data_IF_066980143485
#
_entry.id   IF_066980143485
#
_cell.length_a   1.000
_cell.length_b   1.000
_cell.length_c   1.000
_cell.angle_alpha   90.00
_cell.angle_beta   90.00
_cell.angle_gamma   90.00
#
_symmetry.space_group_name_H-M   'P 1'
#
loop_
_entity.id
_entity.type
_entity.pdbx_description
1 polymer ?
#
# COMPACT_ATOMS: atom_id res chain seq x y z
N UNK A 1 18.78 10.05 -23.95
CA UNK A 1 18.14 9.67 -24.90
C UNK A 1 17.12 9.23 -23.48
N UNK A 2 15.67 9.70 -24.34
CA UNK A 2 14.81 9.31 -22.67
C UNK A 2 14.26 8.09 -22.78
N UNK A 3 14.15 7.77 -21.38
CA UNK A 3 13.33 6.40 -21.28
C UNK A 3 11.49 6.79 -21.31
N UNK A 4 10.98 6.45 -22.35
CA UNK A 4 9.65 6.60 -23.13
C UNK A 4 9.04 5.89 -21.71
N UNK A 5 8.53 6.54 -20.76
CA UNK A 5 7.45 6.10 -19.36
C UNK A 5 6.24 5.75 -20.80
N UNK A 6 6.39 4.02 -21.06
CA UNK A 6 5.42 3.62 -22.28
C UNK A 6 4.34 3.63 -20.94
N UNK A 7 3.32 4.16 -20.79
CA UNK A 7 2.12 4.80 -20.20
C UNK A 7 1.31 3.78 -21.42
N UNK A 8 0.76 2.81 -21.04
CA UNK A 8 -0.05 2.24 -21.70
C UNK A 8 -1.05 2.96 -22.38
N UNK A 9 -1.78 2.53 -23.94
CA UNK A 9 -2.21 3.36 -24.72
C UNK A 9 -3.82 3.41 -23.82
N UNK A 10 -4.23 2.78 -22.98
CA UNK A 10 -5.29 2.57 -22.21
C UNK A 10 -4.90 3.72 -20.74
N UNK A 11 -3.74 3.29 -20.05
CA UNK A 11 -3.14 4.42 -19.21
C UNK A 11 -3.33 5.79 -19.49
N UNK A 12 -3.59 6.49 -20.67
CA UNK A 12 -2.89 7.22 -21.32
C UNK A 12 -4.44 8.17 -21.56
N UNK A 13 -5.72 7.19 -21.91
CA UNK A 13 -7.07 7.40 -22.50
C UNK A 13 -7.46 7.29 -21.03
N UNK A 14 -7.83 6.62 -20.38
CA UNK A 14 -8.90 6.15 -19.18
C UNK A 14 -8.10 6.63 -17.91
N UNK A 15 -6.87 7.11 -17.41
CA UNK A 15 -6.07 7.81 -16.73
C UNK A 15 -7.06 8.65 -16.17
N UNK A 16 -7.70 9.55 -17.06
CA UNK A 16 -8.54 10.58 -16.37
C UNK A 16 -9.58 10.22 -15.35
N UNK A 17 -9.78 9.10 -15.76
CA UNK A 17 -11.47 8.64 -15.26
C UNK A 17 -10.78 8.01 -13.44
N UNK A 18 -9.61 7.67 -13.20
CA UNK A 18 -8.92 7.27 -12.19
C UNK A 18 -9.08 8.02 -10.80
N UNK A 19 -10.28 7.18 -9.69
CA UNK A 19 -10.76 7.93 -8.65
C UNK A 19 -9.43 7.75 -7.38
N UNK A 20 -8.85 9.15 -7.54
CA UNK A 20 -8.25 9.25 -6.29
C UNK A 20 -8.57 8.81 -5.11
N UNK A 21 -7.28 8.25 -4.53
CA UNK A 21 -7.51 7.87 -3.00
C UNK A 21 -8.55 6.85 -2.60
N UNK A 22 -8.64 5.54 -3.65
CA UNK A 22 -9.71 4.81 -3.75
C UNK A 22 -9.51 3.93 -2.66
N UNK A 23 -8.42 3.54 -1.34
CA UNK A 23 -8.24 3.00 -0.10
C UNK A 23 -8.63 3.48 0.74
N UNK A 24 -9.02 5.03 0.75
CA UNK A 24 -9.79 5.59 1.58
C UNK A 24 -11.13 5.44 1.77
N UNK A 25 -11.43 5.39 0.12
CA UNK A 25 -13.09 5.48 -0.34
C UNK A 25 -13.74 4.04 0.27
N UNK A 26 -12.69 2.76 -0.18
CA UNK A 26 -12.82 1.98 0.78
C UNK A 26 -12.89 1.27 2.49
N UNK A 27 -11.94 2.35 2.84
CA UNK A 27 -12.02 2.29 4.33
C UNK A 27 -13.44 2.95 4.74
N UNK A 28 -13.88 3.82 4.34
CA UNK A 28 -15.04 4.61 4.89
C UNK A 28 -16.15 3.84 4.64
N UNK A 29 -16.48 2.93 3.14
CA UNK A 29 -17.74 2.01 3.38
C UNK A 29 -17.13 0.98 4.02
N UNK A 30 -15.96 0.43 4.40
CA UNK A 30 -15.96 -0.63 6.07
C UNK A 30 -16.36 0.10 6.86
N UNK A 31 -15.87 1.40 7.16
CA UNK A 31 -16.69 2.13 8.64
C UNK A 31 -18.34 2.32 8.47
N UNK A 32 -19.09 2.40 7.51
CA UNK A 32 -20.56 2.46 7.28
C UNK A 32 -20.86 1.47 7.72
N UNK A 33 -20.25 0.28 7.25
CA UNK A 33 -20.34 -1.21 7.21
C UNK A 33 -20.83 -1.54 8.66
N UNK A 34 -19.72 -1.07 9.40
CA UNK A 34 -19.54 -1.87 11.11
C UNK A 34 -20.68 -0.58 11.60
N UNK A 35 -20.85 0.16 11.28
CA UNK A 35 -22.03 1.02 11.83
C UNK A 35 -23.67 0.59 11.61
N UNK A 36 -23.45 -0.38 10.17
CA UNK A 36 -24.56 -0.75 10.14
C UNK A 36 -25.00 -2.20 10.73
N UNK A 37 -23.79 -2.79 10.96
CA UNK A 37 -23.69 -4.17 11.98
C UNK A 37 -23.22 -3.80 13.09
N UNK A 38 -23.48 -2.99 13.76
CA UNK A 38 -23.82 -2.52 15.42
C UNK A 38 -25.09 -2.14 15.39
N UNK A 39 -25.93 -1.68 14.34
CA UNK A 39 -27.51 -1.28 14.02
C UNK A 39 -27.99 -2.41 13.79
N UNK A 40 -28.17 -2.56 13.31
CA UNK A 40 -28.93 -4.28 12.62
C UNK A 40 -28.40 -5.33 13.65
N UNK A 41 -29.27 -5.44 14.73
CA UNK A 41 -29.47 -6.65 15.48
C UNK A 41 -29.79 -7.92 14.82
N UNK A 42 -30.56 -7.62 14.11
CA UNK A 42 -31.40 -8.86 13.45
C UNK A 42 -30.45 -10.16 11.97
N UNK A 43 -29.34 -8.99 11.66
CA UNK A 43 -28.13 -9.41 10.62
C UNK A 43 -29.44 -9.88 9.03
N UNK A 44 -30.34 -8.75 8.94
CA UNK A 44 -31.18 -9.49 7.88
C UNK A 44 -30.80 -8.07 7.47
N UNK A 45 -30.50 -7.10 7.52
CA UNK A 45 -29.91 -5.79 6.25
C UNK A 45 -28.80 -5.83 6.17
N UNK A 46 -27.42 -6.99 6.79
CA UNK A 46 -26.24 -7.03 6.05
C UNK A 46 -26.77 -8.38 4.76
N UNK A 47 -27.67 -9.43 5.84
CA UNK A 47 -28.10 -10.38 4.48
C UNK A 47 -28.37 -9.90 3.33
N UNK A 48 -28.58 -9.00 3.04
CA UNK A 48 -29.63 -7.90 1.82
C UNK A 48 -28.21 -7.20 0.80
N UNK A 49 -27.32 -6.80 1.46
CA UNK A 49 -25.73 -6.39 1.31
C UNK A 49 -24.63 -7.60 0.44
N UNK A 50 -25.16 -8.75 0.60
CA UNK A 50 -24.31 -9.59 0.52
C UNK A 50 -23.69 -10.19 -1.06
N UNK A 51 -23.08 -10.02 -1.75
CA UNK A 51 -22.80 -10.84 -2.90
C UNK A 51 -23.64 -12.28 -3.23
N UNK A 52 -24.37 -12.69 -3.15
CA UNK A 52 -25.25 -13.47 -3.77
C UNK A 52 -26.13 -13.86 -4.60
N UNK A 53 -25.12 -14.67 -5.58
CA UNK A 53 -25.34 -14.53 -7.12
C UNK A 53 -26.79 -15.47 -7.76
N UNK A 54 -27.41 -16.13 -6.48
CA UNK A 54 -28.81 -16.44 -6.61
C UNK A 54 -29.68 -15.42 -6.64
N UNK A 55 -29.72 -14.43 -5.87
CA UNK A 55 -30.56 -13.69 -5.57
C UNK A 55 -30.45 -12.42 -6.52
N UNK A 56 -28.99 -12.61 -7.55
CA UNK A 56 -28.63 -11.51 -8.48
C UNK A 56 -29.21 -11.70 -9.64
N UNK A 57 -29.89 -13.18 -9.67
CA UNK A 57 -30.45 -13.73 -11.28
C UNK A 57 -31.96 -13.19 -10.63
N UNK A 58 -32.42 -12.97 -10.12
CA UNK A 58 -33.77 -13.00 -9.46
C UNK A 58 -33.99 -11.59 -9.30
N UNK A 59 -33.21 -10.62 -9.58
CA UNK A 59 -33.27 -9.30 -9.46
C UNK A 59 -32.64 -8.28 -8.52
N UNK A 60 -31.96 -9.07 -7.75
CA UNK A 60 -31.09 -8.08 -6.85
C UNK A 60 -29.64 -7.46 -6.96
N UNK A 61 -29.97 -6.67 -8.38
CA UNK A 61 -28.54 -6.16 -8.82
C UNK A 61 -27.79 -5.65 -8.33
N UNK A 62 -28.16 -4.55 -7.07
CA UNK A 62 -27.88 -4.07 -6.11
C UNK A 62 -26.51 -5.09 -5.70
N UNK A 63 -26.75 -5.87 -5.11
CA UNK A 63 -25.45 -6.57 -4.44
C UNK A 63 -24.37 -6.85 -5.31
N UNK A 64 -24.18 -6.35 -6.58
CA UNK A 64 -22.95 -6.13 -7.35
C UNK A 64 -22.06 -5.17 -6.51
N UNK A 65 -22.56 -4.60 -6.10
CA UNK A 65 -21.47 -3.43 -5.60
C UNK A 65 -22.19 -3.31 -3.80
N UNK A 66 -23.70 -3.37 -3.62
CA UNK A 66 -23.75 -3.42 -1.66
C UNK A 66 -22.19 -4.06 -0.84
N UNK A 67 -21.80 -5.31 -1.73
CA UNK A 67 -21.23 -6.31 -0.35
C UNK A 67 -19.62 -5.61 -0.23
N UNK A 68 -19.65 -4.53 -1.66
CA UNK A 68 -18.07 -4.02 -0.65
C UNK A 68 -18.48 -2.99 0.69
N UNK A 69 -19.86 -2.47 1.06
CA UNK A 69 -19.61 -1.97 2.02
C UNK A 69 -19.31 -3.01 3.11
N UNK A 70 -19.43 -4.84 2.81
CA UNK A 70 -19.54 -5.30 3.95
C UNK A 70 -18.36 -5.43 4.59
N UNK A 71 -17.60 -5.13 6.32
CA UNK A 71 -16.94 -4.92 6.67
C UNK A 71 -15.63 -6.34 6.67
N UNK A 72 -14.10 -6.70 6.58
CA UNK A 72 -13.63 -7.53 7.17
C UNK A 72 -14.56 -8.28 8.65
N UNK A 73 -13.97 -9.25 8.61
CA UNK A 73 -14.22 -9.98 10.54
C UNK A 73 -13.43 -8.87 11.08
N UNK A 74 -13.94 -8.85 12.42
CA UNK A 74 -13.14 -8.02 13.46
C UNK A 74 -12.33 -9.06 14.14
N UNK A 75 -11.32 -8.61 14.30
CA UNK A 75 -10.65 -10.05 15.24
C UNK A 75 -10.33 -9.48 16.84
N UNK A 76 -10.40 -8.07 17.16
CA UNK A 76 -10.17 -7.72 18.57
C UNK A 76 -10.59 -6.48 19.23
N UNK A 77 -12.53 -6.64 19.13
CA UNK A 77 -12.60 -5.38 19.10
C UNK A 77 -12.67 -4.02 18.93
N UNK A 78 -13.47 -2.94 18.89
CA UNK A 78 -13.75 -1.68 18.32
C UNK A 78 -12.39 -1.04 18.03
N UNK A 79 -11.48 -1.14 19.23
CA UNK A 79 -10.14 -0.69 19.07
C UNK A 79 -8.81 -1.23 17.95
N UNK A 80 -9.03 -2.53 17.98
CA UNK A 80 -8.48 -3.33 16.89
C UNK A 80 -8.49 -3.14 15.60
N UNK A 81 -9.91 -3.35 15.41
CA UNK A 81 -10.32 -3.18 14.19
C UNK A 81 -10.54 -1.11 13.49
N UNK A 82 -10.03 -0.27 14.41
CA UNK A 82 -9.95 0.91 13.98
C UNK A 82 -8.22 0.71 13.35
N UNK A 83 -7.79 0.17 14.06
CA UNK A 83 -6.24 0.13 13.66
C UNK A 83 -6.04 -0.38 12.33
N UNK A 84 -6.81 -1.74 12.12
CA UNK A 84 -6.40 -2.70 11.07
C UNK A 84 -7.40 -1.73 9.88
N UNK A 85 -8.34 -0.81 10.19
CA UNK A 85 -9.00 0.19 8.73
C UNK A 85 -7.64 1.04 8.46
N UNK A 86 -7.23 1.75 9.11
CA UNK A 86 -6.00 2.81 9.14
C UNK A 86 -4.98 2.08 8.60
N UNK A 87 -4.59 0.80 9.19
CA UNK A 87 -3.87 -0.16 8.35
C UNK A 87 -4.24 -0.02 7.18
N UNK A 88 -5.36 -0.56 6.35
CA UNK A 88 -5.51 -1.31 5.40
C UNK A 88 -5.38 0.51 4.53
N UNK A 89 -5.92 1.13 5.01
CA UNK A 89 -5.98 2.72 4.27
C UNK A 89 -4.27 3.15 3.99
N UNK A 90 -3.60 2.88 4.79
CA UNK A 90 -1.64 3.35 4.84
C UNK A 90 -2.07 2.51 3.83
N UNK A 91 -1.16 1.24 4.06
CA UNK A 91 -0.67 0.34 2.78
C UNK A 91 -1.49 0.74 1.40
N UNK A 92 -2.87 0.70 1.15
CA UNK A 92 -3.52 1.20 0.01
C UNK A 92 -3.16 2.25 -0.67
N UNK A 93 -2.70 3.58 0.40
CA UNK A 93 -2.21 5.12 0.15
C UNK A 93 -0.68 4.87 -0.22
N UNK A 94 -0.13 3.77 0.24
CA UNK A 94 1.37 3.86 -0.28
C UNK A 94 1.33 3.57 -1.64
N UNK A 95 0.39 1.82 -1.90
CA UNK A 95 0.33 1.14 -3.35
C UNK A 95 -0.42 2.41 -4.16
N UNK A 96 -1.19 3.09 -4.31
CA UNK A 96 -1.74 4.08 -5.13
C UNK A 96 -0.67 5.14 -5.34
N UNK A 97 0.29 5.73 -4.61
CA UNK A 97 1.16 6.86 -4.48
C UNK A 97 2.26 6.33 -6.06
N UNK A 98 2.61 4.75 -5.54
CA UNK A 98 3.93 4.36 -5.87
C UNK A 98 3.40 3.59 -7.52
N UNK A 99 2.31 2.61 -7.70
CA UNK A 99 1.91 2.19 -8.90
C UNK A 99 1.69 3.29 -10.04
N UNK A 100 0.80 4.54 -9.29
CA UNK A 100 0.18 5.37 -9.88
C UNK A 100 -1.60 5.07 -9.53
N UNK A 101 -2.18 6.09 -10.03
CA UNK A 101 -4.11 6.26 -9.54
C UNK A 101 -4.65 5.09 -10.32
N UNK A 102 -4.42 5.10 -11.51
CA UNK A 102 -5.06 4.26 -12.94
C UNK A 102 -4.64 2.71 -12.83
N UNK A 103 -3.44 2.10 -12.12
CA UNK A 103 -3.18 1.44 -11.91
C UNK A 103 -3.66 0.34 -10.75
N UNK A 104 -3.60 1.05 -10.09
CA UNK A 104 -4.62 1.07 -8.81
C UNK A 104 -5.71 0.67 -8.50
N UNK A 105 -6.56 1.57 -9.60
CA UNK A 105 -8.25 1.36 -9.56
C UNK A 105 -8.31 -0.17 -10.43
N UNK A 106 -7.53 -0.53 -11.40
CA UNK A 106 -7.14 -1.47 -12.54
C UNK A 106 -7.43 -2.47 -11.82
N UNK A 107 -6.13 -2.86 -10.34
CA UNK A 107 -5.95 -3.89 -9.22
C UNK A 107 -7.57 -3.81 -8.76
N UNK A 108 -8.08 -3.07 -8.31
CA UNK A 108 -8.90 -2.99 -7.41
C UNK A 108 -10.64 -3.67 -7.95
N UNK A 109 -10.84 -2.60 -8.56
CA UNK A 109 -11.49 -3.00 -9.75
C UNK A 109 -11.42 -4.96 -10.30
N UNK A 110 -10.28 -5.04 -11.13
CA UNK A 110 -9.99 -6.43 -11.21
C UNK A 110 -10.67 -7.75 -9.96
N UNK A 111 -9.81 -7.33 -8.98
CA UNK A 111 -10.20 -8.48 -7.63
C UNK A 111 -11.59 -8.29 -7.81
N UNK A 112 -12.24 -7.31 -7.38
CA UNK A 112 -13.54 -7.07 -7.33
C UNK A 112 -14.15 -8.40 -8.82
N UNK A 113 -14.23 -7.84 -9.70
CA UNK A 113 -14.39 -8.37 -10.63
C UNK A 113 -14.70 -10.26 -10.31
N UNK A 114 -13.36 -10.36 -10.01
CA UNK A 114 -12.96 -11.96 -10.24
C UNK A 114 -13.71 -12.40 -8.63
N UNK A 115 -13.69 -11.73 -7.57
CA UNK A 115 -14.97 -12.12 -6.76
C UNK A 115 -16.24 -12.18 -7.17
N UNK A 116 -16.87 -11.17 -8.23
CA UNK A 116 -17.87 -11.84 -8.62
C UNK A 116 -17.98 -12.60 -9.89
N UNK A 117 -16.97 -12.88 -10.45
CA UNK A 117 -17.02 -14.35 -11.17
C UNK A 117 -16.78 -15.51 -10.37
N UNK A 118 -16.16 -15.51 -9.57
CA UNK A 118 -16.07 -16.47 -8.77
C UNK A 118 -16.97 -16.92 -7.83
N UNK A 119 -17.64 -15.90 -7.19
CA UNK A 119 -19.40 -16.62 -6.79
C UNK A 119 -20.22 -17.07 -7.86
N UNK A 120 -20.67 -16.45 -9.24
CA UNK A 120 -21.02 -17.26 -10.12
C UNK A 120 -20.87 -18.37 -10.47
N UNK A 121 -19.68 -18.46 -10.73
CA UNK A 121 -18.77 -19.87 -10.64
C UNK A 121 -18.93 -20.59 -9.73
N UNK A 122 -18.66 -20.80 -8.51
CA UNK A 122 -19.40 -21.44 -7.55
C UNK A 122 -20.41 -21.64 -7.44
N UNK A 123 -21.46 -20.69 -7.56
CA UNK A 123 -22.72 -21.19 -8.18
C UNK A 123 -22.90 -22.51 -8.90
N UNK A 124 -22.45 -22.23 -10.08
CA UNK A 124 -22.49 -23.15 -11.40
C UNK A 124 -22.06 -24.47 -11.15
N UNK A 125 -20.98 -24.23 -10.20
CA UNK A 125 -20.06 -25.43 -9.38
C UNK A 125 -21.44 -26.91 -8.75
N UNK A 126 -21.98 -25.52 -7.70
CA UNK A 126 -22.60 -26.23 -6.47
C UNK A 126 -23.78 -27.06 -7.34
N UNK A 127 -24.38 -26.08 -8.56
CA UNK A 127 -25.41 -26.65 -9.28
C UNK A 127 -24.96 -28.43 -10.07
N UNK A 128 -24.37 -28.56 -10.41
CA UNK A 128 -23.56 -29.49 -11.09
C UNK A 128 -22.48 -30.54 -10.21
N UNK A 129 -22.26 -30.37 -9.22
CA UNK A 129 -21.78 -31.01 -8.23
C UNK A 129 -22.23 -31.35 -6.82
N UNK A 130 -23.16 -30.56 -6.26
CA UNK A 130 -23.65 -30.70 -4.56
C UNK A 130 -24.99 -30.20 -5.10
N UNK A 131 -25.87 -30.92 -6.25
CA UNK A 131 -27.56 -30.83 -6.45
C UNK A 131 -28.47 -31.13 -5.48
N UNK A 132 -27.70 -32.70 -4.86
CA UNK A 132 -28.47 -33.17 -3.49
C UNK A 132 -28.72 -32.18 -1.98
N UNK A 133 -27.90 -31.60 -1.71
CA UNK A 133 -27.37 -30.53 -0.77
C UNK A 133 -28.32 -29.11 -1.27
N UNK A 134 -28.20 -28.64 -2.10
CA UNK A 134 -29.29 -27.79 -2.69
C UNK A 134 -30.76 -28.09 -2.49
N UNK A 135 -31.21 -29.51 -3.45
CA UNK A 135 -32.34 -30.05 -3.34
C UNK A 135 -33.08 -30.14 -1.17
N UNK A 136 -32.34 -30.50 -0.50
CA UNK A 136 -32.70 -30.21 0.77
C UNK A 136 -33.26 -28.97 1.38
N UNK A 137 -31.89 -27.97 1.04
CA UNK A 137 -31.90 -26.74 1.89
C UNK A 137 -33.16 -25.37 1.22
N UNK A 138 -33.06 -25.92 -0.01
CA UNK A 138 -33.96 -25.11 -1.29
C UNK A 138 -32.98 -24.12 -1.71
N UNK A 139 -32.63 -23.85 -2.92
CA UNK A 139 -31.71 -23.03 -3.48
C UNK A 139 -31.05 -21.45 -3.02
N UNK A 140 -32.23 -21.35 -2.99
CA UNK A 140 -32.37 -20.08 -1.42
C UNK A 140 -31.70 -19.39 -0.48
N UNK A 141 -31.65 -20.80 0.58
CA UNK A 141 -31.25 -20.67 1.61
C UNK A 141 -29.74 -21.00 1.53
N UNK A 142 -29.76 -21.96 0.48
CA UNK A 142 -27.95 -22.32 0.44
C UNK A 142 -26.91 -21.37 -0.16
N UNK A 143 -27.64 -20.51 -1.15
CA UNK A 143 -26.67 -19.49 -1.76
C UNK A 143 -26.88 -18.22 -0.36
N UNK A 144 -27.66 -18.36 0.22
CA UNK A 144 -28.17 -17.05 1.13
C UNK A 144 -26.69 -17.28 2.17
N UNK A 145 -26.83 -19.08 2.35
CA UNK A 145 -25.48 -19.15 3.51
C UNK A 145 -24.11 -19.13 2.99
N UNK A 146 -24.01 -19.15 1.81
CA UNK A 146 -22.66 -19.29 1.24
C UNK A 146 -22.18 -17.82 0.58
N UNK A 147 -23.06 -17.09 0.51
CA UNK A 147 -22.97 -15.59 0.31
C UNK A 147 -21.64 -14.42 0.93
N UNK A 148 -21.63 -14.94 2.49
CA UNK A 148 -20.81 -14.26 3.03
C UNK A 148 -19.11 -14.56 3.01
N UNK A 149 -19.03 -15.61 2.42
CA UNK A 149 -17.98 -16.40 1.49
C UNK A 149 -17.01 -15.15 0.78
N UNK A 150 -17.79 -14.72 0.45
CA UNK A 150 -17.74 -13.60 -0.64
C UNK A 150 -17.70 -12.12 -0.35
N UNK A 151 -16.32 -11.60 0.51
CA UNK A 151 -16.19 -10.71 1.50
C UNK A 151 -15.05 -9.82 0.85
N UNK A 152 -14.83 -8.41 1.51
CA UNK A 152 -13.93 -7.67 1.36
C UNK A 152 -12.36 -8.47 1.90
N UNK A 153 -12.34 -8.74 2.80
CA UNK A 153 -11.83 -9.63 3.55
C UNK A 153 -10.14 -9.95 2.28
N UNK A 154 -11.10 -10.71 0.99
CA UNK A 154 -10.01 -11.15 0.28
C UNK A 154 -9.51 -10.14 -0.48
N UNK A 155 -10.25 -8.88 -1.25
CA UNK A 155 -9.44 -7.89 -1.71
C UNK A 155 -8.47 -7.49 -0.75
N UNK A 156 -8.76 -6.97 0.76
CA UNK A 156 -7.93 -6.16 1.39
C UNK A 156 -6.27 -7.56 1.79
N UNK A 157 -6.43 -9.04 1.44
CA UNK A 157 -5.54 -9.71 1.32
C UNK A 157 -4.53 -9.64 0.35
N UNK A 158 -5.50 -9.34 -0.75
CA UNK A 158 -4.63 -9.33 -2.05
C UNK A 158 -3.96 -8.00 -2.07
N UNK A 159 -4.35 -6.98 -1.71
CA UNK A 159 -3.56 -5.73 -1.29
C UNK A 159 -2.38 -5.58 -0.60
N UNK A 160 -2.55 -6.82 0.98
CA UNK A 160 -1.44 -6.69 1.54
C UNK A 160 -0.34 -7.72 0.80
N UNK A 161 -0.51 -8.44 0.47
CA UNK A 161 0.52 -9.40 -1.04
C UNK A 161 0.91 -8.42 -1.63
N UNK A 162 0.48 -7.82 -2.47
CA UNK A 162 0.33 -6.21 -3.36
C UNK A 162 1.51 -5.32 -2.68
N UNK A 163 1.41 -5.05 -1.14
CA UNK A 163 1.91 -4.37 -0.84
C UNK A 163 3.30 -4.61 -0.05
N UNK A 164 3.34 -6.13 0.56
CA UNK A 164 4.08 -6.95 0.73
C UNK A 164 5.36 -7.61 -0.38
N UNK A 165 4.86 -7.41 -2.00
CA UNK A 165 5.50 -7.82 -2.94
C UNK A 165 6.38 -6.33 -3.35
N UNK A 166 5.77 -5.18 -3.02
CA UNK A 166 5.96 -3.97 -3.31
C UNK A 166 7.28 -3.40 -2.40
N UNK A 167 7.07 -3.52 -0.86
CA UNK A 167 7.69 -2.82 -0.13
C UNK A 167 8.45 -3.34 0.98
N UNK A 168 9.15 -5.09 0.49
CA UNK A 168 9.64 -6.25 1.25
C UNK A 168 11.00 -5.42 2.26
N UNK A 169 11.38 -4.59 2.46
CA UNK A 169 11.78 -3.98 3.70
C UNK A 169 11.42 -2.50 4.18
N UNK A 170 9.99 -2.89 3.93
CA UNK A 170 9.10 -1.30 4.93
C UNK A 170 9.43 -2.43 6.25
N UNK A 171 8.99 -1.49 7.20
CA UNK A 171 8.68 -2.00 8.88
C UNK A 171 7.47 -1.64 9.19
N UNK A 172 6.37 -2.88 9.76
CA UNK A 172 5.57 -2.18 10.47
C UNK A 172 5.79 -3.06 11.76
N UNK A 173 5.29 -1.85 12.88
CA UNK A 173 6.01 -2.08 14.50
C UNK A 173 4.54 -2.86 14.70
N UNK A 174 4.68 -3.97 15.25
CA UNK A 174 3.89 -5.38 15.84
C UNK A 174 3.45 -4.71 17.39
N UNK A 175 2.25 -4.61 17.62
CA UNK A 175 1.76 -3.65 18.40
C UNK A 175 3.12 -2.51 18.93
N UNK A 176 3.72 -1.93 18.23
CA UNK A 176 4.42 -0.66 18.55
C UNK A 176 5.73 -0.97 19.21
N UNK A 177 6.01 -2.30 19.53
CA UNK A 177 7.26 -3.05 20.20
C UNK A 177 8.25 -3.12 19.37
N UNK A 178 7.60 -4.21 18.30
CA UNK A 178 8.97 -4.71 17.66
C UNK A 178 8.60 -4.37 16.08
N UNK A 179 9.27 -3.84 15.47
CA UNK A 179 9.97 -3.39 13.85
C UNK A 179 9.71 -4.98 13.30
N UNK A 180 9.02 -5.40 12.66
CA UNK A 180 8.77 -6.36 11.45
C UNK A 180 9.04 -6.53 9.90
N UNK A 181 10.04 -6.71 9.40
CA UNK A 181 9.92 -6.40 8.05
C UNK A 181 8.70 -7.01 7.37
N UNK A 182 7.90 -6.07 6.10
CA UNK A 182 6.84 -6.39 5.71
C UNK A 182 6.77 -8.07 5.10
N UNK A 183 8.21 -8.31 4.24
CA UNK A 183 8.80 -9.34 3.53
C UNK A 183 8.37 -10.83 4.30
N UNK A 184 8.33 -10.69 5.69
CA UNK A 184 8.14 -12.19 6.22
C UNK A 184 7.07 -12.20 6.36
N UNK A 185 5.96 -11.02 6.94
CA UNK A 185 4.55 -10.81 7.24
C UNK A 185 3.67 -11.52 5.84
N UNK A 186 4.39 -11.01 4.63
CA UNK A 186 3.97 -11.66 3.57
C UNK A 186 4.28 -12.95 3.05
N UNK A 187 5.58 -13.58 3.39
CA UNK A 187 5.87 -15.03 3.70
C UNK A 187 4.61 -15.64 3.90
N UNK A 188 4.67 -15.69 5.61
CA UNK A 188 3.94 -16.12 6.67
C UNK A 188 2.55 -16.17 5.97
N UNK A 189 2.00 -15.08 5.77
CA UNK A 189 0.54 -14.65 5.35
C UNK A 189 0.40 -15.90 4.14
N UNK A 190 1.13 -15.67 2.99
CA UNK A 190 1.14 -16.85 2.07
C UNK A 190 1.04 -18.54 2.53
N UNK A 191 1.66 -18.35 3.28
CA UNK A 191 1.69 -19.79 3.69
C UNK A 191 0.15 -20.14 4.25
N UNK A 192 -0.28 -19.21 5.03
CA UNK A 192 -1.04 -19.69 6.00
C UNK A 192 -2.25 -19.51 4.56
N UNK A 193 -2.34 -19.07 4.04
CA UNK A 193 -3.51 -19.10 2.52
C UNK A 193 -3.25 -20.47 1.63
N UNK A 194 -2.60 -20.88 1.60
CA UNK A 194 -1.69 -22.19 0.99
C UNK A 194 -2.45 -23.15 1.44
N UNK A 195 -2.26 -23.20 3.47
CA UNK A 195 -2.55 -24.14 4.29
C UNK A 195 -4.07 -24.15 4.40
N UNK A 196 -4.98 -22.79 3.90
CA UNK A 196 -6.16 -22.54 4.15
C UNK A 196 -7.05 -23.06 3.02
N UNK A 197 -6.03 -22.71 2.03
CA UNK A 197 -6.58 -23.18 0.42
C UNK A 197 -6.70 -24.87 1.05
N UNK A 198 -5.60 -25.65 0.90
CA UNK A 198 -5.43 -27.28 1.13
C UNK A 198 -6.63 -27.61 1.82
N UNK A 199 -6.96 -27.10 3.46
CA UNK A 199 -7.80 -27.69 4.59
C UNK A 199 -8.80 -27.53 4.56
N UNK A 200 -9.65 -26.28 3.13
CA UNK A 200 -10.79 -25.35 3.67
C UNK A 200 -11.49 -26.35 2.33
N UNK A 201 -12.93 -25.95 2.70
CA UNK A 201 -14.10 -26.44 1.68
C UNK A 201 -14.06 -26.09 0.37
N UNK A 202 -14.74 -26.18 -0.92
CA UNK A 202 -14.55 -26.06 -1.85
C UNK A 202 -15.11 -24.65 -2.20
N UNK A 203 -16.08 -24.05 -1.28
CA UNK A 203 -16.34 -22.47 -0.89
C UNK A 203 -15.51 -21.82 -0.81
N UNK A 204 -14.62 -21.87 0.29
CA UNK A 204 -13.65 -20.99 0.27
C UNK A 204 -12.44 -20.95 -0.44
N UNK A 205 -12.71 -21.60 -1.00
CA UNK A 205 -11.01 -22.33 -2.36
C UNK A 205 -11.81 -21.60 -3.40
N UNK A 206 -12.73 -21.17 -3.81
CA UNK A 206 -13.06 -20.20 -4.89
C UNK A 206 -12.93 -18.88 -4.79
N UNK A 207 -13.55 -18.78 -3.11
CA UNK A 207 -12.29 -17.49 -2.57
C UNK A 207 -11.50 -17.18 -2.95
N UNK A 208 -11.02 -17.62 -1.58
CA UNK A 208 -9.33 -17.57 -2.01
C UNK A 208 -8.93 -17.89 -3.79
N UNK A 209 -9.20 -18.59 -4.34
CA UNK A 209 -8.58 -18.38 -5.89
C UNK A 209 -8.82 -17.13 -6.55
N UNK A 210 -10.17 -16.89 -6.04
CA UNK A 210 -10.51 -15.43 -7.03
C UNK A 210 -9.41 -14.20 -6.72
N UNK A 211 -8.72 -14.11 -4.75
CA UNK A 211 -8.03 -13.23 -4.54
C UNK A 211 -6.94 -13.78 -5.05
N UNK A 212 -6.38 -14.59 -5.56
CA UNK A 212 -4.69 -15.06 -5.63
C UNK A 212 -4.64 -14.77 -6.99
N UNK A 213 -5.98 -15.10 -7.86
CA UNK A 213 -5.91 -14.91 -8.88
C UNK A 213 -5.11 -13.46 -9.74
N UNK A 214 -5.87 -12.51 -8.81
CA UNK A 214 -5.83 -11.27 -8.71
C UNK A 214 -4.67 -10.91 -8.65
N UNK A 215 -4.21 -11.33 -7.58
CA UNK A 215 -2.64 -11.09 -7.01
C UNK A 215 -1.76 -11.54 -8.14
N UNK A 216 -1.82 -12.45 -8.44
CA UNK A 216 -0.79 -13.27 -9.75
C UNK A 216 -1.04 -12.84 -10.93
N UNK A 217 -2.14 -11.99 -11.78
CA UNK A 217 -2.39 -11.54 -12.37
C UNK A 217 -1.32 -10.59 -12.34
N UNK A 218 -1.62 -9.51 -11.43
CA UNK A 218 -1.34 -8.33 -11.26
C UNK A 218 0.45 -8.51 -11.37
N UNK A 219 0.40 -9.46 -10.55
CA UNK A 219 2.45 -9.73 -10.42
C UNK A 219 3.00 -10.49 -11.88
N UNK A 220 2.23 -11.25 -12.65
CA UNK A 220 2.52 -11.28 -13.84
C UNK A 220 2.92 -10.02 -14.78
N UNK A 221 1.83 -9.27 -14.62
CA UNK A 221 1.87 -7.82 -15.71
C UNK A 221 2.66 -6.73 -15.33
N UNK A 222 2.64 -6.55 -13.90
CA UNK A 222 3.80 -5.47 -13.03
C UNK A 222 5.04 -6.00 -12.68
N UNK A 223 5.55 -7.23 -12.88
CA UNK A 223 7.03 -7.53 -13.25
C UNK A 223 7.91 -7.13 -14.16
N UNK A 224 7.20 -6.45 -14.84
CA UNK A 224 7.88 -5.75 -16.17
C UNK A 224 8.31 -4.20 -15.20
N UNK A 225 7.64 -3.48 -14.76
CA UNK A 225 8.05 -2.43 -13.95
C UNK A 225 8.20 -2.18 -12.88
N UNK A 226 8.83 -3.08 -12.02
CA UNK A 226 8.64 -3.37 -10.24
C UNK A 226 10.11 -3.33 -9.90
N UNK A 227 11.29 -2.84 -11.39
CA UNK A 227 12.55 -2.91 -11.53
C UNK A 227 12.22 -1.14 -10.95
N UNK A 228 12.53 -0.99 -9.52
CA UNK A 228 13.20 0.86 -9.05
C UNK A 228 13.91 0.49 -9.89
N UNK A 229 14.46 1.47 -10.87
CA UNK A 229 15.54 1.68 -11.88
C UNK A 229 16.69 1.90 -10.63
N UNK A 230 17.45 0.51 -10.79
CA UNK A 230 19.19 0.54 -9.91
C UNK A 230 19.62 1.87 -9.81
N UNK A 231 19.58 2.80 -11.02
CA UNK A 231 20.06 3.97 -11.67
C UNK A 231 19.37 5.13 -9.97
N UNK A 232 17.99 5.04 -9.88
CA UNK A 232 17.44 5.82 -9.10
C UNK A 232 18.16 5.59 -7.27
N UNK A 233 18.38 4.21 -6.72
CA UNK A 233 18.51 3.91 -5.50
C UNK A 233 19.80 4.14 -5.48
N UNK A 234 20.71 3.90 -6.75
CA UNK A 234 22.98 4.59 -6.73
C UNK A 234 22.20 5.97 -6.26
N UNK A 235 21.72 6.63 -7.32
CA UNK A 235 21.77 8.01 -7.30
C UNK A 235 21.01 8.86 -5.76
N UNK A 236 20.23 7.97 -5.28
CA UNK A 236 19.97 8.52 -3.85
C UNK A 236 20.45 7.96 -3.06
N UNK A 237 21.35 6.87 -2.92
CA UNK A 237 22.77 6.42 -2.38
C UNK A 237 23.98 7.71 -2.16
N UNK A 238 24.24 7.74 -3.66
CA UNK A 238 25.27 8.87 -4.22
C UNK A 238 24.69 10.24 -3.47
N UNK A 239 23.11 10.59 -3.62
CA UNK A 239 23.07 12.03 -3.15
C UNK A 239 23.09 12.04 -1.07
N UNK A 240 23.03 10.57 -0.87
CA UNK A 240 22.73 10.40 0.65
C UNK A 240 24.72 10.58 1.07
N UNK A 241 25.21 10.40 0.09
CA UNK A 241 26.68 9.65 0.16
C UNK A 241 27.93 11.35 0.21
N UNK A 242 27.26 12.18 -0.73
CA UNK A 242 27.72 13.44 -1.10
C UNK A 242 27.51 14.58 -0.08
N UNK A 243 26.07 14.32 0.36
CA UNK A 243 25.20 15.00 1.89
C UNK A 243 26.04 14.87 3.21
N UNK A 244 26.68 13.16 3.34
CA UNK A 244 27.47 13.08 4.56
C UNK A 244 29.17 13.19 4.16
N UNK A 245 29.83 13.81 2.55
CA UNK A 245 30.88 13.66 2.67
C UNK A 245 31.13 15.11 2.37
N UNK A 246 29.63 16.48 2.49
CA UNK A 246 30.13 17.62 2.57
C UNK A 246 29.75 18.04 4.02
N UNK A 247 29.39 17.39 4.83
CA UNK A 247 29.72 17.40 6.02
C UNK A 247 30.69 17.84 7.14
N UNK A 248 31.98 17.48 6.26
CA UNK A 248 33.70 17.16 7.02
C UNK A 248 34.43 18.34 6.07
N UNK A 249 34.28 18.91 5.12
CA UNK A 249 34.68 20.27 4.33
C UNK A 249 34.42 21.86 5.33
N UNK A 250 35.46 21.61 5.99
CA UNK A 250 35.90 23.20 7.08
C UNK A 250 35.43 24.43 6.40
N UNK A 251 34.53 25.13 6.30
CA UNK A 251 34.45 26.31 5.94
C UNK A 251 35.76 27.99 5.91
N UNK A 252 36.18 27.23 7.56
CA UNK A 252 36.65 28.39 8.44
C UNK A 252 38.06 27.94 8.16
N UNK A 253 39.17 29.45 7.88
CA UNK A 253 40.78 29.00 7.79
C UNK A 253 41.09 30.57 7.98
N UNK A 254 41.73 30.72 8.55
CA UNK A 254 42.45 31.62 9.24
C UNK A 254 43.67 32.17 7.82
N UNK A 255 43.69 33.45 7.24
CA UNK A 255 44.52 33.71 5.86
C UNK A 255 45.89 33.72 6.38
N UNK A 256 46.36 34.32 8.09
CA UNK A 256 47.61 34.51 8.10
C UNK A 256 47.98 33.20 8.98
N UNK A 257 47.59 32.70 10.35
CA UNK A 257 48.41 31.60 10.92
C UNK A 257 47.67 30.08 10.19
N UNK A 258 46.87 30.54 9.33
CA UNK A 258 46.20 28.92 8.53
C UNK A 258 45.29 28.02 9.78
N UNK A 259 45.04 28.62 11.29
CA UNK A 259 44.24 27.60 12.09
C UNK A 259 42.74 27.61 11.42
N UNK A 260 42.24 26.61 11.30
CA UNK A 260 40.80 26.09 11.28
C UNK A 260 39.82 25.69 12.30
N UNK A 261 38.79 25.55 12.33
CA UNK A 261 37.77 25.55 13.14
C UNK A 261 37.74 24.27 13.76
N UNK A 262 38.47 23.33 13.09
CA UNK A 262 38.65 21.78 13.27
C UNK A 262 39.42 22.09 14.93
N UNK A 263 40.85 22.79 14.35
CA UNK A 263 42.17 22.28 15.45
C UNK A 263 41.77 23.57 16.88
N UNK A 264 40.91 24.48 16.54
CA UNK A 264 40.59 25.21 18.06
C UNK A 264 38.97 25.59 17.46
N UNK A 265 38.01 24.91 18.33
CA UNK A 265 36.30 25.09 18.26
C UNK A 265 35.60 26.48 18.91
N UNK A 266 36.93 26.63 19.66
CA UNK A 266 36.58 27.99 20.50
C UNK A 266 37.02 29.43 19.79
N UNK A 267 37.54 29.47 18.70
CA UNK A 267 37.77 30.52 17.84
C UNK A 267 37.11 30.76 16.96
N UNK A 268 36.62 32.20 17.25
CA UNK A 268 35.79 32.79 16.23
C UNK A 268 36.22 33.22 14.78
N UNK A 269 36.11 32.96 13.71
CA UNK A 269 36.50 33.36 12.52
C UNK A 269 35.40 34.69 11.57
N UNK A 270 35.87 35.17 11.54
CA UNK A 270 35.22 36.49 10.89
C UNK A 270 35.95 37.35 9.87
N UNK A 271 35.21 37.48 8.80
CA UNK A 271 35.54 38.23 7.29
C UNK A 271 36.22 39.85 7.50
N UNK A 272 37.10 40.51 7.32
CA UNK A 272 37.69 41.81 7.73
C UNK A 272 36.49 42.54 6.04
N UNK A 273 35.89 43.56 6.64
CA UNK A 273 35.23 44.05 5.79
C UNK A 273 35.87 45.34 4.61
N UNK A 274 37.35 45.72 5.24
CA UNK A 274 38.21 46.16 4.51
C UNK A 274 39.42 45.98 3.68
N UNK A 275 39.15 44.45 3.75
CA UNK A 275 40.01 43.34 1.87
C UNK A 275 39.35 43.90 1.41
N UNK A 276 39.80 43.59 0.33
CA UNK A 276 39.73 43.00 -1.12
C UNK A 276 39.47 41.55 -1.38
N UNK A 277 38.46 40.69 -1.03
CA UNK A 277 38.31 39.30 -1.24
C UNK A 277 37.91 38.71 0.17
N UNK A 278 37.38 37.58 -0.02
CA UNK A 278 36.73 36.71 0.76
C UNK A 278 37.94 35.77 1.90
N UNK A 279 39.11 37.05 2.54
CA UNK A 279 39.74 36.33 3.47
C UNK A 279 38.76 36.50 5.00
N UNK A 280 38.76 35.22 5.75
CA UNK A 280 38.58 35.09 7.01
C UNK A 280 40.13 34.93 8.41
N UNK A 281 39.92 35.74 9.08
CA UNK A 281 40.98 35.93 10.22
C UNK A 281 39.88 34.86 11.45
N UNK A 282 41.11 34.61 12.18
CA UNK A 282 40.85 34.53 13.63
C UNK A 282 41.06 35.93 14.20
N UNK A 283 40.27 35.45 15.94
CA UNK A 283 40.02 36.83 16.53
C UNK A 283 41.34 37.53 16.56
N UNK A 284 42.74 36.71 16.89
CA UNK A 284 43.64 37.11 17.36
C UNK A 284 44.30 37.84 16.31
N UNK A 285 43.95 37.80 14.87
CA UNK A 285 44.36 38.25 13.64
C UNK A 285 43.23 39.38 13.04
N UNK A 286 42.26 39.63 13.11
CA UNK A 286 41.10 40.14 12.89
C UNK A 286 41.88 41.94 12.64
N UNK A 287 42.53 42.09 14.12
CA UNK A 287 43.19 43.89 13.88
C UNK A 287 44.16 43.56 13.74
N UNK A 288 44.94 42.72 13.46
CA UNK A 288 46.23 43.16 13.49
C UNK A 288 46.79 42.65 12.03
N UNK A 289 46.58 42.65 11.06
CA UNK A 289 46.12 42.36 9.52
C UNK A 289 46.45 42.92 9.08
N UNK A 290 47.60 43.14 7.59
CA UNK A 290 47.61 44.29 6.69
C UNK A 290 46.22 44.16 5.87
N UNK A 291 45.68 44.78 5.12
CA UNK A 291 44.62 44.90 4.76
C UNK A 291 44.97 44.73 3.34
N UNK A 292 44.81 43.58 2.90
CA UNK A 292 45.21 42.69 0.89
C UNK A 292 43.90 44.12 0.04
N UNK A 293 44.68 44.80 -0.55
CA UNK A 293 43.76 45.73 -2.16
C UNK A 293 44.46 45.01 -3.14
N UNK A 294 43.53 44.96 -3.56
CA UNK A 294 44.28 44.64 -5.35
C UNK A 294 44.36 45.79 -5.89
N UNK A 295 46.01 45.74 -6.19
CA UNK A 295 47.01 46.38 -7.14
C UNK A 295 46.14 46.69 -8.53
#
# INVERSE_FOLDING_TARGET
MGERNIMSPFERKFGKYAIKNLSFILVFCYGVGYLLQLMDRSNILISFLTLNPYAILHGQVWRLVTWILIPPPGSGGLFLTLIMLVFYCSIGTSLERTWGTYRYNVYLFQGMLFTILGSFLLMGYCYLFQGEMIAYNTPEVFFAYISPVFSTYYINMSIFLAYAATFPEAQVLLMFFVPIKVKWLGIVYGIMLVFEFLGSSVFYKFAIAASLLNFLVFFLTSRSLMHLNPKQIHRRQEFKRDVRRNTGITKHKCAICGRTEVDHPNLQFRFCSKCDGNYEYCEEHLYTHTHIKRS
#
